data_IF_981127162630
#
_entry.id   IF_981127162630
#
_cell.length_a   1.000
_cell.length_b   1.000
_cell.length_c   1.000
_cell.angle_alpha   90.00
_cell.angle_beta   90.00
_cell.angle_gamma   90.00
#
_symmetry.space_group_name_H-M   'P 1'
#
loop_
_entity.id
_entity.type
_entity.pdbx_description
1 polymer ?
#
# COMPACT_ATOMS: atom_id res chain seq x y z
N UNK A 1 0.44 4.58 -24.73
CA UNK A 1 -0.24 4.91 -23.37
C UNK A 1 0.76 5.98 -22.92
N UNK A 2 0.09 6.67 -23.08
CA UNK A 2 0.56 8.55 -21.93
C UNK A 2 1.77 8.31 -21.32
N UNK A 3 2.22 8.95 -21.32
CA UNK A 3 3.70 9.43 -20.45
C UNK A 3 3.27 9.06 -18.58
N UNK A 4 2.52 10.01 -18.28
CA UNK A 4 1.27 9.79 -17.34
C UNK A 4 0.43 8.81 -16.55
N UNK A 5 -0.34 7.96 -17.30
CA UNK A 5 -0.58 6.75 -17.32
C UNK A 5 0.60 5.31 -17.08
N UNK A 6 1.81 5.67 -17.78
CA UNK A 6 2.38 4.78 -17.51
C UNK A 6 3.47 5.11 -16.14
N UNK A 7 3.40 6.22 -15.66
CA UNK A 7 3.72 6.76 -14.63
C UNK A 7 3.00 6.21 -13.36
N UNK A 8 1.68 6.49 -13.24
CA UNK A 8 0.81 6.26 -12.40
C UNK A 8 0.40 4.35 -12.43
N UNK A 9 0.65 3.69 -13.26
CA UNK A 9 0.74 2.05 -13.36
C UNK A 9 2.36 1.50 -12.77
N UNK A 10 3.24 2.46 -12.43
CA UNK A 10 4.47 2.15 -11.48
C UNK A 10 4.99 2.24 -10.59
N UNK A 11 3.32 2.50 -9.69
CA UNK A 11 3.15 2.59 -8.39
C UNK A 11 1.93 3.00 -7.76
N UNK A 12 1.57 3.07 -8.51
CA UNK A 12 -0.21 3.24 -8.24
C UNK A 12 -1.14 2.50 -6.97
N UNK A 13 -0.37 1.27 -6.71
CA UNK A 13 -0.44 0.11 -5.75
C UNK A 13 -2.12 -0.60 -5.82
N UNK A 14 -2.14 -1.34 -5.41
CA UNK A 14 -3.30 -2.19 -5.26
C UNK A 14 -5.00 -2.00 -5.84
N UNK A 15 -4.78 -1.87 -7.31
CA UNK A 15 -6.19 -1.91 -8.02
C UNK A 15 -6.98 -0.34 -8.08
N UNK A 16 -6.10 0.23 -7.78
CA UNK A 16 -6.33 1.80 -7.38
C UNK A 16 -7.21 2.12 -8.97
N UNK A 17 -6.97 1.81 -10.32
CA UNK A 17 -6.93 2.88 -11.27
C UNK A 17 -7.71 1.80 -12.32
N UNK A 18 -7.76 0.26 -12.56
CA UNK A 18 -8.41 -0.37 -13.70
C UNK A 18 -7.52 -1.91 -13.59
N UNK A 19 -8.07 -2.54 -14.46
CA UNK A 19 -7.48 -3.55 -15.32
C UNK A 19 -6.15 -3.36 -16.18
N UNK A 20 -4.88 -3.70 -16.33
CA UNK A 20 -4.48 -3.43 -17.26
C UNK A 20 -4.14 -4.38 -18.75
N UNK A 21 -5.03 -4.34 -19.56
CA UNK A 21 -5.61 -5.45 -20.18
C UNK A 21 -4.23 -5.89 -21.68
N UNK A 22 -3.63 -4.89 -21.60
CA UNK A 22 -2.78 -5.20 -22.44
C UNK A 22 -1.09 -4.51 -22.47
N UNK A 23 -0.60 -4.79 -22.24
CA UNK A 23 0.94 -3.82 -22.55
C UNK A 23 2.09 -4.20 -23.68
N UNK A 24 3.35 -3.18 -23.91
CA UNK A 24 4.47 -3.34 -24.67
C UNK A 24 5.52 -3.20 -24.02
N UNK A 25 6.17 -3.97 -23.76
CA UNK A 25 7.74 -4.27 -23.34
C UNK A 25 8.78 -3.93 -24.13
N UNK A 26 9.51 -3.17 -23.76
CA UNK A 26 11.18 -2.91 -23.94
C UNK A 26 11.63 -4.30 -23.74
N UNK A 27 12.63 -4.91 -24.30
CA UNK A 27 13.59 -5.53 -23.81
C UNK A 27 15.04 -5.28 -23.76
N UNK A 28 15.60 -4.95 -22.76
CA UNK A 28 17.22 -4.92 -22.79
C UNK A 28 18.30 -6.27 -22.69
N UNK A 29 19.04 -5.77 -22.76
CA UNK A 29 20.01 -6.71 -22.96
C UNK A 29 20.75 -7.08 -21.58
N UNK A 30 20.28 -8.32 -21.74
CA UNK A 30 20.57 -9.09 -20.24
C UNK A 30 22.28 -9.67 -20.09
N UNK A 31 22.78 -9.26 -18.95
CA UNK A 31 24.49 -9.85 -18.97
C UNK A 31 24.37 -11.34 -19.61
N UNK A 32 25.94 -11.70 -19.60
CA UNK A 32 25.82 -12.89 -20.14
C UNK A 32 25.81 -13.80 -18.46
N UNK A 33 26.00 -13.42 -17.56
CA UNK A 33 26.18 -14.06 -16.38
C UNK A 33 24.23 -13.55 -15.53
N UNK A 34 23.15 -14.79 -15.22
CA UNK A 34 21.70 -14.25 -14.55
C UNK A 34 21.90 -15.37 -13.18
N UNK A 35 21.62 -14.49 -12.55
CA UNK A 35 20.91 -15.70 -11.13
C UNK A 35 19.40 -16.17 -11.66
N UNK A 36 19.48 -17.60 -11.88
CA UNK A 36 18.50 -18.26 -12.27
C UNK A 36 17.63 -18.59 -10.97
N UNK A 37 16.24 -18.20 -10.68
CA UNK A 37 15.60 -19.07 -9.70
C UNK A 37 14.48 -20.34 -10.36
N UNK A 38 14.62 -21.04 -10.05
CA UNK A 38 14.11 -22.40 -11.04
C UNK A 38 13.08 -23.08 -9.57
N UNK A 39 11.43 -22.39 -10.23
CA UNK A 39 10.53 -22.68 -9.34
C UNK A 39 10.29 -24.56 -9.85
N UNK A 40 10.57 -25.53 -9.17
CA UNK A 40 10.19 -26.52 -9.37
C UNK A 40 8.52 -26.83 -8.83
N UNK A 41 7.57 -27.03 -9.84
CA UNK A 41 6.23 -27.39 -9.33
C UNK A 41 6.20 -29.18 -9.77
N UNK A 42 6.01 -29.38 -8.31
CA UNK A 42 5.44 -30.60 -7.60
C UNK A 42 4.00 -31.32 -8.31
N UNK A 43 2.87 -30.41 -8.15
CA UNK A 43 2.09 -30.63 -8.30
C UNK A 43 1.32 -30.23 -9.77
N UNK A 44 0.11 -31.19 -10.05
CA UNK A 44 -1.40 -31.79 -11.00
C UNK A 44 -1.56 -30.40 -11.37
N UNK A 45 -1.53 -29.93 -12.79
CA UNK A 45 -2.28 -28.87 -13.31
C UNK A 45 -3.78 -28.17 -12.53
N UNK A 46 -4.29 -29.90 -12.28
CA UNK A 46 -5.98 -29.54 -12.43
C UNK A 46 -5.98 -28.96 -10.97
N UNK A 47 -5.19 -28.91 -9.99
CA UNK A 47 -5.11 -28.14 -8.68
C UNK A 47 -5.22 -26.52 -9.03
N UNK A 48 -5.25 -26.34 -10.06
CA UNK A 48 -5.52 -25.07 -10.38
C UNK A 48 -6.86 -24.61 -10.90
N UNK A 49 -7.53 -25.59 -10.72
CA UNK A 49 -8.96 -25.53 -11.01
C UNK A 49 -9.79 -25.60 -9.71
N UNK A 50 -8.92 -25.95 -8.71
CA UNK A 50 -9.62 -26.29 -7.45
C UNK A 50 -9.68 -24.86 -6.72
N UNK A 51 -11.22 -23.97 -7.23
CA UNK A 51 -11.46 -22.85 -6.06
C UNK A 51 -11.50 -23.02 -5.08
N UNK A 52 -12.25 -24.07 -4.56
CA UNK A 52 -12.36 -24.56 -2.99
C UNK A 52 -11.58 -24.22 -1.56
N UNK A 53 -9.70 -23.64 -2.40
CA UNK A 53 -8.51 -23.33 -1.26
C UNK A 53 -9.28 -22.66 0.11
N UNK A 54 -9.40 -24.00 0.53
CA UNK A 54 -9.69 -24.06 2.29
C UNK A 54 -8.20 -23.44 2.99
N UNK A 55 -7.85 -21.88 2.52
CA UNK A 55 -7.09 -21.10 3.11
C UNK A 55 -7.91 -20.13 3.87
N UNK A 56 -8.37 -20.75 5.51
CA UNK A 56 -8.78 -20.20 6.27
C UNK A 56 -7.58 -19.64 7.05
N UNK A 57 -6.79 -18.65 6.17
CA UNK A 57 -5.70 -17.97 6.91
C UNK A 57 -6.34 -16.25 6.18
N UNK A 58 -6.40 -15.59 7.49
CA UNK A 58 -6.31 -14.43 7.74
C UNK A 58 -5.39 -13.69 8.35
N UNK A 59 -5.30 -12.32 7.37
CA UNK A 59 -4.11 -11.40 7.68
C UNK A 59 -4.92 -9.84 7.90
N UNK A 60 -3.91 -9.53 8.96
CA UNK A 60 -4.26 -8.18 9.12
C UNK A 60 -2.73 -7.55 8.87
N UNK A 61 -2.46 -6.77 7.97
CA UNK A 61 -1.17 -5.59 7.91
C UNK A 61 -1.65 -4.58 8.35
N UNK A 62 -0.80 -3.60 8.99
CA UNK A 62 -0.83 -2.33 9.18
C UNK A 62 1.23 -2.11 8.59
N UNK A 63 1.49 -0.69 8.31
CA UNK A 63 3.07 -0.18 7.86
C UNK A 63 3.20 1.30 8.40
N UNK A 64 4.43 1.76 8.98
CA UNK A 64 4.71 2.86 8.92
C UNK A 64 6.29 2.95 8.57
N UNK A 65 6.49 3.86 8.00
CA UNK A 65 7.89 4.33 7.60
C UNK A 65 8.36 4.95 9.60
N UNK A 66 9.80 4.66 9.17
CA UNK A 66 10.97 5.00 10.24
C UNK A 66 11.82 5.86 9.84
N UNK A 67 11.83 7.46 10.36
CA UNK A 67 12.41 8.60 9.75
C UNK A 67 13.83 8.70 10.74
N UNK A 68 13.86 8.46 12.07
CA UNK A 68 14.49 8.61 12.88
C UNK A 68 14.88 7.24 13.67
N UNK A 69 16.12 7.12 14.70
CA UNK A 69 16.33 5.33 15.05
C UNK A 69 14.74 5.77 16.56
N UNK A 70 14.15 4.83 16.37
CA UNK A 70 13.40 4.54 17.31
C UNK A 70 13.98 4.52 18.85
N UNK A 71 14.04 5.04 20.21
CA UNK A 71 14.91 4.82 20.85
C UNK A 71 14.97 2.89 21.96
N UNK A 72 15.54 2.62 22.42
CA UNK A 72 15.68 1.20 23.18
C UNK A 72 14.64 0.91 24.06
N UNK A 73 14.24 1.73 25.06
CA UNK A 73 13.24 1.16 25.58
C UNK A 73 11.80 1.30 24.65
N UNK A 74 11.77 1.80 23.81
CA UNK A 74 10.49 1.70 23.24
C UNK A 74 10.82 0.18 22.34
N UNK A 75 11.80 -0.23 22.30
CA UNK A 75 12.16 -1.45 22.13
C UNK A 75 11.45 -2.78 22.86
N UNK A 76 12.12 -2.22 24.03
CA UNK A 76 11.82 -3.04 25.21
C UNK A 76 10.82 -3.41 25.39
N UNK A 77 9.49 -2.31 25.48
CA UNK A 77 8.17 -2.78 25.54
C UNK A 77 7.17 -3.04 24.35
N UNK A 78 7.86 -3.26 23.01
CA UNK A 78 7.83 -3.61 22.24
C UNK A 78 7.95 -5.17 21.78
N UNK A 79 8.81 -5.85 22.68
CA UNK A 79 9.56 -7.30 22.70
C UNK A 79 8.76 -7.86 23.98
N UNK A 80 8.19 -7.30 24.60
CA UNK A 80 7.17 -7.94 25.48
C UNK A 80 5.99 -7.83 24.99
N UNK A 81 5.61 -7.15 24.33
CA UNK A 81 4.53 -7.71 23.34
C UNK A 81 4.51 -8.97 22.36
N UNK A 82 5.46 -9.04 21.97
CA UNK A 82 6.25 -10.28 20.82
C UNK A 82 6.15 -11.24 21.13
N UNK A 83 6.87 -11.35 22.52
CA UNK A 83 7.11 -13.00 23.25
C UNK A 83 5.25 -13.47 24.02
N UNK A 84 4.48 -12.94 24.19
CA UNK A 84 3.23 -13.22 23.86
C UNK A 84 3.09 -14.57 23.46
N UNK A 85 2.50 -16.00 23.97
CA UNK A 85 1.58 -16.54 22.96
C UNK A 85 0.61 -16.36 22.27
N UNK A 86 0.94 -16.33 20.80
CA UNK A 86 -0.09 -15.75 19.35
C UNK A 86 0.30 -14.35 18.89
N UNK A 87 1.42 -13.47 19.66
CA UNK A 87 1.82 -12.56 19.35
C UNK A 87 1.76 -12.60 17.05
N UNK A 88 1.82 -11.66 16.45
CA UNK A 88 2.05 -10.97 15.29
C UNK A 88 3.85 -11.22 15.36
N UNK A 89 3.89 -10.77 14.11
CA UNK A 89 5.09 -10.57 13.41
C UNK A 89 5.33 -8.72 13.20
N UNK A 90 6.58 -8.51 13.43
CA UNK A 90 7.13 -7.10 13.24
C UNK A 90 8.15 -7.21 12.09
N UNK A 91 8.36 -6.73 10.98
CA UNK A 91 8.82 -6.88 10.18
C UNK A 91 9.71 -5.85 9.49
N UNK A 92 11.10 -5.26 9.14
CA UNK A 92 11.64 -4.46 9.67
C UNK A 92 12.49 -4.80 7.96
N UNK A 93 12.27 -3.33 6.92
CA UNK A 93 12.13 -3.81 5.31
C UNK A 93 13.37 -2.24 5.25
N UNK A 94 14.91 -2.61 5.48
CA UNK A 94 15.87 -1.43 5.44
C UNK A 94 15.69 -0.33 3.73
N UNK A 95 15.26 0.75 4.18
CA UNK A 95 15.90 1.39 3.40
C UNK A 95 17.08 2.01 2.88
N UNK A 96 16.79 2.95 2.11
CA UNK A 96 18.61 3.81 1.65
C UNK A 96 18.94 3.06 0.25
N UNK A 97 20.25 2.96 -0.07
CA UNK A 97 20.64 1.98 -1.21
C UNK A 97 20.45 2.91 -2.53
N UNK A 98 19.67 2.24 -3.35
CA UNK A 98 18.78 2.88 -4.72
C UNK A 98 17.49 3.55 -4.33
N UNK A 99 17.03 3.67 -2.95
CA UNK A 99 15.75 4.30 -2.80
C UNK A 99 15.70 5.26 -2.47
N UNK A 100 17.03 5.59 -1.75
CA UNK A 100 17.59 6.93 -1.36
C UNK A 100 18.12 7.89 -2.33
N UNK A 101 18.55 7.61 -3.29
CA UNK A 101 18.40 8.19 -4.94
C UNK A 101 17.50 8.50 -5.65
N UNK A 102 16.33 8.10 -5.72
CA UNK A 102 15.45 7.57 -6.45
C UNK A 102 14.56 8.81 -6.26
N UNK A 103 14.39 10.13 -7.22
CA UNK A 103 13.17 11.35 -6.54
C UNK A 103 11.79 10.68 -6.20
N UNK A 104 11.28 11.44 -5.09
CA UNK A 104 9.71 10.95 -4.65
C UNK A 104 8.79 10.88 -5.66
N UNK A 105 8.43 11.85 -6.42
CA UNK A 105 7.96 11.87 -7.44
C UNK A 105 8.30 10.59 -9.11
N UNK A 106 9.55 10.46 -8.97
CA UNK A 106 9.71 9.45 -10.33
C UNK A 106 8.63 8.32 -10.26
N UNK A 107 8.17 7.95 -9.20
CA UNK A 107 6.70 7.22 -9.44
C UNK A 107 5.60 7.46 -8.21
N UNK A 108 4.71 7.09 -8.61
CA UNK A 108 3.40 7.29 -7.32
C UNK A 108 3.83 6.87 -6.03
N UNK A 109 5.01 5.86 -5.65
CA UNK A 109 5.08 5.47 -4.22
C UNK A 109 6.09 6.69 -4.17
N UNK A 110 5.88 7.42 -2.92
CA UNK A 110 6.41 8.52 -2.61
C UNK A 110 7.66 8.16 -1.21
N UNK A 111 7.75 7.04 -1.07
CA UNK A 111 8.61 7.00 0.37
C UNK A 111 10.02 6.71 -0.11
N UNK A 112 11.14 7.62 -0.46
CA UNK A 112 12.19 7.17 -0.93
C UNK A 112 13.55 7.81 0.16
N UNK A 113 14.00 9.07 -0.47
CA UNK A 113 14.82 9.18 0.64
C UNK A 113 14.13 9.91 1.86
N UNK A 114 15.12 9.62 3.25
CA UNK A 114 14.93 9.91 4.44
C UNK A 114 13.89 9.59 5.15
N UNK A 115 13.88 7.84 4.41
CA UNK A 115 13.10 6.79 5.59
C UNK A 115 14.63 5.68 5.43
N UNK A 116 14.79 5.33 7.08
CA UNK A 116 15.51 4.28 7.45
C UNK A 116 14.81 2.85 7.02
N UNK A 117 13.82 2.91 7.48
CA UNK A 117 13.19 1.79 6.82
C UNK A 117 11.47 1.72 7.18
N UNK A 118 10.95 0.85 6.32
CA UNK A 118 9.28 0.08 6.42
C UNK A 118 9.11 -0.62 8.02
N UNK A 119 8.30 -0.63 8.00
CA UNK A 119 7.55 -1.30 9.53
C UNK A 119 6.66 -1.78 9.16
N UNK A 120 6.42 -3.04 9.09
CA UNK A 120 5.06 -3.82 8.69
C UNK A 120 4.54 -4.93 10.29
N UNK A 121 3.16 -4.25 10.73
CA UNK A 121 2.32 -4.97 11.61
C UNK A 121 2.12 -6.23 11.39
N UNK A 122 2.19 -7.28 11.37
CA UNK A 122 1.58 -8.60 10.77
C UNK A 122 1.18 -9.04 11.68
N UNK A 123 -0.30 -9.47 11.45
CA UNK A 123 -0.98 -10.32 12.34
C UNK A 123 -1.51 -11.61 11.25
N UNK A 124 -1.65 -13.21 11.74
CA UNK A 124 -1.60 -13.96 10.57
C UNK A 124 -2.24 -15.00 11.49
N UNK A 125 -3.66 -16.00 11.24
CA UNK A 125 -4.31 -16.50 12.17
C UNK A 125 -5.14 -17.76 11.37
N UNK A 126 -5.35 -18.36 11.78
CA UNK A 126 -6.36 -19.67 11.15
C UNK A 126 -7.66 -19.91 12.14
N UNK A 127 -7.89 -19.67 13.14
CA UNK A 127 -9.46 -19.48 13.60
C UNK A 127 -10.41 -18.51 13.12
N UNK A 128 -11.31 -19.06 13.08
CA UNK A 128 -12.43 -17.80 12.47
C UNK A 128 -13.06 -17.87 13.83
N UNK A 129 -14.01 -16.54 13.74
CA UNK A 129 -14.97 -16.29 14.99
C UNK A 129 -14.57 -14.95 14.71
N UNK A 130 -15.50 -13.58 15.26
CA UNK A 130 -15.62 -12.51 15.74
C UNK A 130 -14.51 -12.70 16.79
N UNK A 131 -14.31 -13.13 17.77
CA UNK A 131 -13.58 -13.06 19.14
C UNK A 131 -12.11 -13.49 18.85
N UNK A 132 -11.63 -14.48 18.01
CA UNK A 132 -10.46 -14.20 17.12
C UNK A 132 -9.79 -13.20 16.52
N UNK A 133 -10.89 -12.35 15.12
CA UNK A 133 -10.54 -11.12 14.79
C UNK A 133 -10.33 -10.41 15.61
N UNK A 134 -11.73 -9.60 16.93
CA UNK A 134 -11.15 -8.73 17.60
C UNK A 134 -9.59 -8.84 18.26
N UNK A 135 -9.42 -10.15 18.79
CA UNK A 135 -8.14 -10.45 19.24
C UNK A 135 -6.90 -9.87 18.64
N UNK A 136 -7.11 -10.31 17.47
CA UNK A 136 -5.89 -10.02 15.99
C UNK A 136 -5.88 -8.76 15.97
N UNK A 137 -7.26 -8.08 15.65
CA UNK A 137 -7.57 -6.81 15.50
C UNK A 137 -6.88 -5.60 16.74
N UNK A 138 -7.21 -5.99 17.54
CA UNK A 138 -6.48 -5.56 18.88
C UNK A 138 -5.05 -5.43 19.17
N UNK A 139 -4.69 -6.88 18.57
CA UNK A 139 -3.11 -6.79 18.84
C UNK A 139 -2.34 -5.71 18.31
N UNK A 140 -2.75 -5.52 16.35
CA UNK A 140 -1.81 -5.13 15.47
C UNK A 140 -2.27 -3.14 15.63
N UNK A 141 -3.60 -2.69 16.22
CA UNK A 141 -3.58 -1.22 16.36
C UNK A 141 -3.14 -1.02 17.79
N UNK A 142 -2.94 -1.44 18.64
CA UNK A 142 -2.09 -1.44 19.81
C UNK A 142 -0.74 -1.49 19.75
N UNK A 143 -0.47 -1.76 18.93
CA UNK A 143 0.91 -2.00 18.25
C UNK A 143 1.53 -0.71 17.59
N UNK A 144 0.43 -0.81 16.71
CA UNK A 144 0.52 0.55 15.60
C UNK A 144 0.13 2.00 16.43
N UNK A 145 -0.81 1.93 17.17
CA UNK A 145 -0.73 3.04 18.23
C UNK A 145 0.54 3.27 19.26
N UNK A 146 0.95 2.14 19.78
CA UNK A 146 2.45 2.61 20.42
C UNK A 146 3.53 3.11 19.86
N UNK A 147 3.57 2.97 18.56
CA UNK A 147 4.85 3.14 17.52
C UNK A 147 4.82 4.59 17.01
N UNK A 148 3.48 5.45 17.11
CA UNK A 148 2.99 6.89 16.33
C UNK A 148 3.54 7.48 16.67
N UNK A 149 4.23 7.86 18.25
CA UNK A 149 5.67 9.27 18.12
C UNK A 149 6.78 8.98 17.64
N UNK A 150 6.87 7.67 17.42
CA UNK A 150 8.21 6.92 16.98
C UNK A 150 8.57 7.11 15.11
N UNK A 151 7.13 7.16 14.97
CA UNK A 151 7.53 6.78 12.77
C UNK A 151 7.67 8.44 12.05
N UNK A 152 7.22 8.24 11.18
CA UNK A 152 6.79 9.02 10.30
C UNK A 152 5.35 10.18 10.62
N UNK A 153 5.69 11.60 10.63
CA UNK A 153 4.55 13.07 10.87
C UNK A 153 4.26 13.65 10.06
N UNK A 154 3.18 14.10 10.35
CA UNK A 154 2.97 15.27 9.24
C UNK A 154 3.22 14.72 7.57
N UNK A 155 2.32 13.74 7.21
CA UNK A 155 1.19 12.94 7.45
C UNK A 155 2.43 11.83 8.41
N UNK A 156 1.69 11.18 9.38
CA UNK A 156 2.07 9.58 9.73
C UNK A 156 1.57 8.91 8.52
N UNK A 157 2.98 7.97 7.73
CA UNK A 157 2.65 7.68 6.07
C UNK A 157 2.39 5.65 6.54
N UNK A 158 2.43 5.27 5.52
CA UNK A 158 2.35 4.00 4.97
C UNK A 158 1.94 3.29 4.00
N UNK A 159 2.29 2.42 3.41
CA UNK A 159 2.42 1.87 2.32
C UNK A 159 1.13 1.35 1.45
N UNK A 160 0.40 1.59 0.61
CA UNK A 160 -0.75 1.25 -0.19
C UNK A 160 -1.21 -0.68 -0.49
N UNK A 161 -0.15 -1.10 -0.51
CA UNK A 161 -0.36 -2.43 -0.84
C UNK A 161 -0.28 -3.03 0.74
N UNK A 162 -0.33 -2.52 1.53
CA UNK A 162 -0.42 -2.96 3.39
C UNK A 162 -1.74 -2.05 3.32
N UNK A 163 -2.89 -2.51 2.60
CA UNK A 163 -4.13 -1.64 2.73
C UNK A 163 -4.42 -1.23 3.73
N UNK A 164 -4.75 -0.23 4.72
CA UNK A 164 -5.93 -0.20 5.82
C UNK A 164 -7.23 1.08 5.75
N UNK A 165 -7.89 0.02 6.14
CA UNK A 165 -9.29 1.24 5.63
C UNK A 165 -9.55 1.97 7.16
N UNK A 166 -8.45 1.27 8.13
CA UNK A 166 -8.81 2.34 9.25
C UNK A 166 -8.07 4.13 9.19
N UNK A 167 -7.24 4.41 7.71
CA UNK A 167 -6.71 5.31 7.32
C UNK A 167 -7.53 6.18 7.10
N UNK A 168 -9.16 5.95 6.18
CA UNK A 168 -10.32 6.79 6.06
C UNK A 168 -10.57 6.15 4.74
N UNK A 169 -11.86 5.78 4.57
CA UNK A 169 -12.62 5.40 3.29
C UNK A 169 -13.02 6.64 2.60
N UNK A 170 -13.56 6.50 1.09
CA UNK A 170 -14.20 6.86 0.23
C UNK A 170 -14.92 7.47 0.54
N UNK A 171 -16.06 8.41 0.07
CA UNK A 171 -17.28 8.84 0.18
C UNK A 171 -17.88 9.30 -1.10
N UNK A 172 -19.14 8.83 -1.67
CA UNK A 172 -19.64 9.64 -3.04
C UNK A 172 -20.23 11.09 -2.92
N UNK A 173 -20.17 11.91 -3.98
CA UNK A 173 -20.30 13.56 -4.03
C UNK A 173 -21.60 12.88 -4.54
N UNK A 174 -23.01 13.83 -4.75
CA UNK A 174 -23.99 14.17 -5.54
C UNK A 174 -24.19 13.27 -6.61
N UNK A 175 -23.30 14.00 -7.64
CA UNK A 175 -22.88 12.94 -8.63
C UNK A 175 -22.54 11.46 -8.46
N UNK A 176 -22.44 10.88 -7.70
CA UNK A 176 -22.03 9.75 -7.79
C UNK A 176 -20.44 9.42 -7.91
N UNK A 177 -19.96 10.34 -7.72
CA UNK A 177 -18.24 9.96 -7.93
C UNK A 177 -17.57 10.34 -6.56
N UNK A 178 -16.18 9.43 -6.41
CA UNK A 178 -15.91 9.51 -4.80
C UNK A 178 -15.12 10.85 -4.58
N UNK A 179 -15.40 11.67 -3.73
CA UNK A 179 -14.80 12.80 -3.26
C UNK A 179 -13.50 12.81 -3.26
N UNK A 180 -12.99 13.91 -3.88
CA UNK A 180 -11.18 13.51 -3.88
C UNK A 180 -11.06 13.92 -2.41
N UNK A 181 -11.49 15.20 -1.60
CA UNK A 181 -11.10 15.89 -0.36
C UNK A 181 -11.13 15.14 0.48
N UNK A 182 -12.47 13.87 0.43
CA UNK A 182 -12.37 13.06 1.59
C UNK A 182 -10.82 11.37 1.60
N UNK A 183 -10.75 11.63 0.25
CA UNK A 183 -9.56 10.55 -0.23
C UNK A 183 -8.58 10.97 -0.30
N UNK A 184 -8.43 12.77 0.06
CA UNK A 184 -6.87 12.74 0.18
C UNK A 184 -6.66 12.90 1.87
N UNK A 185 -7.42 12.32 2.87
CA UNK A 185 -6.77 12.25 4.19
C UNK A 185 -6.49 10.75 3.98
N UNK A 186 -6.99 10.34 3.20
CA UNK A 186 -6.04 8.47 3.36
C UNK A 186 -4.81 8.19 1.71
N UNK A 187 -5.02 9.55 0.99
CA UNK A 187 -4.13 9.12 0.04
C UNK A 187 -2.80 10.09 0.30
N UNK A 188 -2.79 11.44 0.92
CA UNK A 188 -1.72 11.99 1.31
C UNK A 188 -0.45 10.99 2.06
N UNK A 189 -1.24 10.10 2.84
CA UNK A 189 -0.61 9.13 3.53
C UNK A 189 -0.10 8.04 2.61
N UNK A 190 -0.64 7.22 2.01
CA UNK A 190 0.18 6.41 1.08
C UNK A 190 0.94 7.34 -0.05
N UNK A 191 0.72 8.32 -0.43
CA UNK A 191 1.55 8.66 -1.87
C UNK A 191 2.05 10.19 -1.94
N UNK A 192 1.63 10.95 -0.42
CA UNK A 192 2.41 12.41 -0.37
C UNK A 192 1.69 13.26 -1.64
N UNK A 193 2.84 14.11 -1.26
CA UNK A 193 1.95 15.08 -3.38
C UNK A 193 2.15 14.78 -4.60
N UNK A 194 2.89 13.16 -4.59
CA UNK A 194 1.87 12.45 -5.78
C UNK A 194 0.72 12.26 -5.99
N UNK A 195 -0.40 12.27 -5.19
CA UNK A 195 -1.86 11.61 -4.98
C UNK A 195 -2.74 12.74 -6.15
N UNK A 196 -2.02 14.56 -5.99
CA UNK A 196 -3.07 15.37 -6.92
C UNK A 196 -2.81 14.70 -8.24
N UNK A 197 -1.63 14.45 -8.48
CA UNK A 197 -1.21 13.72 -9.95
C UNK A 197 -1.86 12.43 -10.12
N UNK A 198 -1.87 11.44 -9.20
CA UNK A 198 -2.79 10.36 -9.28
C UNK A 198 -4.39 10.45 -9.79
N UNK A 199 -4.60 11.82 -9.01
CA UNK A 199 -6.27 11.91 -9.17
C UNK A 199 -6.45 13.25 -10.48
N UNK A 200 -5.49 13.33 -11.01
CA UNK A 200 -5.27 14.12 -12.61
C UNK A 200 -5.54 12.77 -13.74
N UNK A 201 -4.52 12.23 -13.34
CA UNK A 201 -4.89 10.86 -14.36
C UNK A 201 -5.96 10.19 -14.09
N UNK A 202 -6.56 9.74 -13.19
CA UNK A 202 -7.39 9.33 -13.17
C UNK A 202 -9.24 9.84 -13.49
N UNK A 203 -8.95 11.00 -13.69
CA UNK A 203 -9.99 11.77 -14.51
C UNK A 203 -9.58 12.02 -15.90
N UNK A 204 -8.58 11.61 -16.54
CA UNK A 204 -8.46 11.61 -17.80
C UNK A 204 -8.77 10.31 -18.42
N UNK A 205 -8.51 9.30 -17.69
CA UNK A 205 -8.43 7.87 -18.38
C UNK A 205 -9.73 6.76 -17.43
N UNK A 206 -10.50 7.23 -16.77
CA UNK A 206 -12.42 7.15 -16.13
C UNK A 206 -12.88 8.03 -15.46
N UNK A 207 -13.50 9.29 -15.92
CA UNK A 207 -13.55 10.20 -15.30
C UNK A 207 -15.35 9.71 -14.38
N UNK A 208 -15.53 8.87 -14.85
CA UNK A 208 -16.90 8.42 -14.36
C UNK A 208 -16.65 7.67 -13.39
N UNK A 209 -15.36 7.27 -12.88
CA UNK A 209 -15.18 6.71 -11.43
C UNK A 209 -15.57 5.29 -11.50
N UNK A 210 -15.46 4.48 -12.53
CA UNK A 210 -16.43 3.22 -12.88
C UNK A 210 -15.18 2.61 -12.24
N UNK A 211 -14.15 2.18 -11.94
CA UNK A 211 -13.27 1.56 -11.64
C UNK A 211 -12.72 2.18 -9.95
N UNK A 212 -13.89 1.98 -8.93
CA UNK A 212 -13.59 2.16 -7.53
C UNK A 212 -13.46 1.41 -6.93
N UNK A 213 -13.12 1.12 -5.37
CA UNK A 213 -13.18 0.75 -4.14
C UNK A 213 -12.96 1.78 -2.75
N UNK A 214 -13.03 1.09 -1.97
CA UNK A 214 -13.24 2.31 -0.66
C UNK A 214 -12.04 3.04 -0.12
N UNK A 215 -11.22 2.89 -0.87
CA UNK A 215 -9.71 3.42 -1.09
C UNK A 215 -9.22 3.83 -2.90
N UNK A 216 -9.74 3.59 -3.53
CA UNK A 216 -9.68 3.81 -4.68
C UNK A 216 -9.53 5.81 -4.91
N UNK A 217 -8.27 5.42 -5.86
CA UNK A 217 -7.81 7.14 -6.35
C UNK A 217 -9.22 7.49 -6.81
N UNK A 218 -9.71 8.69 -6.53
CA UNK A 218 -11.14 9.49 -7.46
C UNK A 218 -10.61 10.27 -8.54
N UNK A 219 -11.27 10.50 -9.51
CA UNK A 219 -10.89 11.45 -10.88
C UNK A 219 -11.06 12.69 -10.20
N UNK A 220 -9.91 13.48 -10.10
CA UNK A 220 -9.55 15.09 -9.71
C UNK A 220 -11.11 15.96 -10.21
N UNK A 221 -11.79 16.35 -9.07
CA UNK A 221 -12.78 17.08 -10.00
C UNK A 221 -11.93 18.25 -11.05
N UNK A 222 -13.33 18.17 -11.80
CA UNK A 222 -12.98 19.85 -13.10
C UNK A 222 -13.28 20.47 -12.24
N UNK A 223 -12.14 21.68 -12.33
CA UNK A 223 -12.08 22.83 -11.71
C UNK A 223 -13.57 23.70 -12.22
N UNK A 224 -14.53 24.07 -10.88
CA UNK A 224 -15.20 24.78 -11.38
C UNK A 224 -14.73 25.94 -11.77
N UNK A 225 -14.90 26.53 -12.78
CA UNK A 225 -14.06 27.96 -12.86
C UNK A 225 -12.99 27.58 -13.80
N UNK A 226 -12.31 26.37 -14.42
CA UNK A 226 -11.02 26.52 -15.17
C UNK A 226 -11.61 25.51 -16.37
N UNK A 227 -11.87 26.17 -17.42
CA UNK A 227 -12.30 25.81 -18.49
C UNK A 227 -10.91 25.93 -19.41
N UNK A 228 -10.26 24.99 -20.15
CA UNK A 228 -9.19 25.30 -21.41
C UNK A 228 -7.77 25.58 -20.52
N UNK A 229 -6.66 24.94 -21.03
CA UNK A 229 -5.80 24.91 -21.38
C UNK A 229 -5.74 24.14 -22.64
#
# INVERSE_FOLDING_TARGET
MGEDLFWSIRGGGGESFGVVLSWKLRLVRVPETVTVFTVRRSKPLELLLDRSGETRRYIKAKSDYVQEPIPRHVWDSTWSCLEKPEAGLLILDPYGGRMGIISPSATPFPHRKGNLYNIQYYSCWFENGTAALDKRMSWVRGLYEQMEPYVSKNPRTGYVNYRGLDLGTNELEDNNVTSYAKAWIWGEKYFKGNFERLAAVKAMVDPDDFFRNEQSIPPLPAAKGWSSI
#
